data_IF_256244970151
#
_entry.id   IF_256244970151
#
_cell.length_a   1.000
_cell.length_b   1.000
_cell.length_c   1.000
_cell.angle_alpha   90.00
_cell.angle_beta   90.00
_cell.angle_gamma   90.00
#
_symmetry.space_group_name_H-M   'P 1'
#
loop_
_entity.id
_entity.type
_entity.pdbx_description
1 polymer ?
#
# COMPACT_ATOMS: atom_id res chain seq x y z
N UNK A 1 9.00 0.87 -27.52
CA UNK A 1 8.32 1.06 -26.26
C UNK A 1 8.75 0.34 -24.54
N UNK A 2 9.87 -0.96 -24.73
CA UNK A 2 10.26 -1.72 -23.65
C UNK A 2 10.80 -0.47 -23.30
N UNK A 3 11.85 0.54 -23.17
CA UNK A 3 12.48 1.02 -22.32
C UNK A 3 11.85 2.23 -21.45
N UNK A 4 10.57 2.70 -21.49
CA UNK A 4 9.60 3.35 -21.01
C UNK A 4 8.57 2.45 -19.78
N UNK A 5 8.56 1.14 -20.49
CA UNK A 5 7.97 0.35 -19.47
C UNK A 5 9.09 -0.03 -18.01
N UNK A 6 9.75 -0.83 -19.17
CA UNK A 6 10.96 -0.68 -17.28
C UNK A 6 11.60 0.38 -16.84
N UNK A 7 11.69 1.66 -16.90
CA UNK A 7 11.92 2.58 -16.42
C UNK A 7 10.61 2.70 -15.26
N UNK A 8 9.25 2.47 -15.85
CA UNK A 8 8.29 2.90 -14.92
C UNK A 8 7.86 1.48 -13.52
N UNK A 9 8.20 0.05 -14.32
CA UNK A 9 8.87 -0.70 -13.09
C UNK A 9 9.88 0.21 -12.09
N UNK A 10 10.84 -0.15 -12.38
CA UNK A 10 12.18 0.49 -11.34
C UNK A 10 11.73 1.81 -10.81
N UNK A 11 10.64 2.40 -11.01
CA UNK A 11 10.32 3.66 -10.30
C UNK A 11 9.55 3.66 -9.68
N UNK A 12 8.68 2.10 -9.55
CA UNK A 12 7.91 1.59 -8.40
C UNK A 12 7.80 0.20 -7.92
N UNK A 13 9.51 0.20 -7.93
CA UNK A 13 10.21 -1.15 -7.37
C UNK A 13 9.78 -1.12 -5.70
N UNK A 14 9.41 0.06 -5.37
CA UNK A 14 9.64 0.38 -3.74
C UNK A 14 8.05 -0.22 -3.34
N UNK A 15 7.30 -0.18 -4.05
CA UNK A 15 5.63 -0.60 -3.93
C UNK A 15 5.63 -1.72 -3.00
N UNK A 16 5.98 -2.93 -3.42
CA UNK A 16 5.36 -4.07 -2.90
C UNK A 16 6.34 -4.08 -1.70
N UNK A 17 7.57 -3.59 -1.45
CA UNK A 17 7.84 -3.68 0.01
C UNK A 17 7.46 -2.57 1.23
N UNK A 18 7.09 -1.24 0.84
CA UNK A 18 6.36 -0.33 1.69
C UNK A 18 4.72 -0.95 1.85
N UNK A 19 4.16 -1.55 0.93
CA UNK A 19 2.86 -2.30 0.94
C UNK A 19 2.79 -3.66 2.01
N UNK A 20 3.75 -4.10 2.18
CA UNK A 20 4.28 -5.45 2.88
C UNK A 20 4.40 -4.77 4.46
N UNK A 21 5.26 -3.62 4.76
CA UNK A 21 5.31 -2.80 6.06
C UNK A 21 4.20 -2.36 6.15
N UNK A 22 3.15 -1.84 5.43
CA UNK A 22 2.06 -0.97 6.33
C UNK A 22 1.42 -1.46 6.23
N UNK A 23 0.82 -2.91 5.73
CA UNK A 23 0.23 -3.99 5.56
C UNK A 23 0.33 -4.71 6.85
N UNK A 24 1.11 -5.26 7.22
CA UNK A 24 1.56 -5.54 8.99
C UNK A 24 1.22 -4.73 9.83
N UNK A 25 1.67 -3.47 9.72
CA UNK A 25 1.02 -2.47 10.96
C UNK A 25 -0.53 -2.25 10.71
N UNK A 26 -1.13 -2.37 9.79
CA UNK A 26 -2.46 -2.78 9.54
C UNK A 26 -3.20 -3.99 10.27
N UNK A 27 -2.47 -4.80 10.09
CA UNK A 27 -2.77 -6.56 10.37
C UNK A 27 -2.68 -6.48 12.11
N UNK A 28 -1.77 -5.54 12.70
CA UNK A 28 -1.25 -5.74 14.24
C UNK A 28 -2.06 -4.72 14.73
N UNK A 29 -2.88 -4.21 13.91
CA UNK A 29 -3.33 -2.96 14.84
C UNK A 29 -2.64 -1.91 15.65
N UNK A 30 -1.09 -1.61 14.89
CA UNK A 30 0.01 -0.75 15.81
C UNK A 30 -0.34 0.95 14.86
N UNK A 31 -1.28 0.92 14.97
CA UNK A 31 -1.98 2.52 14.09
C UNK A 31 -1.14 3.49 14.51
N UNK A 32 -0.62 3.67 15.74
CA UNK A 32 0.31 5.12 15.72
C UNK A 32 1.82 4.84 15.31
N UNK A 33 2.13 3.89 14.31
CA UNK A 33 2.89 3.49 13.38
C UNK A 33 2.82 3.95 12.25
N UNK A 34 1.43 4.38 11.99
CA UNK A 34 1.39 4.44 10.11
C UNK A 34 1.69 5.88 10.01
N UNK A 35 1.25 7.06 10.63
CA UNK A 35 1.72 8.28 9.82
C UNK A 35 2.97 8.86 9.75
N UNK A 36 3.47 8.41 10.43
CA UNK A 36 5.32 7.85 10.05
C UNK A 36 5.45 7.20 8.91
N UNK A 37 5.13 6.25 8.26
CA UNK A 37 5.16 5.18 7.27
C UNK A 37 4.94 6.14 5.90
N UNK A 38 3.53 6.98 6.25
CA UNK A 38 2.41 7.43 5.46
C UNK A 38 3.63 8.49 4.95
N UNK A 39 4.11 9.53 5.56
CA UNK A 39 4.99 10.40 5.60
C UNK A 39 6.37 10.24 4.65
N UNK A 40 6.62 9.15 4.45
CA UNK A 40 8.22 8.58 3.51
C UNK A 40 7.00 8.33 2.37
N UNK A 41 6.24 7.88 2.09
CA UNK A 41 5.61 8.14 0.85
C UNK A 41 5.65 9.73 0.08
N UNK A 42 5.83 10.45 0.87
CA UNK A 42 5.22 11.95 -0.24
C UNK A 42 5.86 12.11 -1.17
N UNK A 43 7.46 11.80 -0.93
CA UNK A 43 7.75 12.00 -2.99
C UNK A 43 8.11 11.13 -3.75
N UNK A 44 7.13 10.03 -3.17
CA UNK A 44 7.31 9.47 -4.53
C UNK A 44 6.00 9.72 -5.27
N UNK A 45 4.75 10.02 -4.32
CA UNK A 45 3.39 10.76 -4.96
C UNK A 45 3.52 12.31 -5.24
N UNK A 46 4.41 13.25 -5.45
CA UNK A 46 4.71 14.36 -5.33
C UNK A 46 4.20 15.09 -6.88
N UNK A 47 4.12 13.65 -8.10
CA UNK A 47 3.47 13.77 -9.03
C UNK A 47 2.38 13.42 -9.42
N UNK A 48 1.53 12.78 -8.45
CA UNK A 48 0.40 12.01 -8.86
C UNK A 48 -1.08 13.09 -8.15
N UNK A 49 -2.07 13.41 -9.16
CA UNK A 49 -3.02 13.91 -8.48
C UNK A 49 -4.02 13.54 -9.05
N UNK A 50 -4.69 13.38 -7.75
CA UNK A 50 -6.07 12.84 -7.61
C UNK A 50 -7.16 13.37 -8.43
N UNK A 51 -7.90 13.58 -9.53
CA UNK A 51 -8.60 14.07 -9.97
C UNK A 51 -10.14 14.09 -9.05
N UNK A 52 -10.27 12.34 -8.96
CA UNK A 52 -11.51 11.52 -8.89
C UNK A 52 -11.43 10.90 -7.67
N UNK A 53 -12.06 10.71 -6.80
CA UNK A 53 -12.52 9.71 -5.57
C UNK A 53 -13.41 8.59 -5.99
N UNK A 54 -12.43 7.31 -6.30
CA UNK A 54 -13.36 6.43 -7.18
C UNK A 54 -13.89 5.16 -6.29
N UNK A 55 -13.99 5.39 -5.18
CA UNK A 55 -14.13 4.07 -4.07
C UNK A 55 -14.51 5.13 -2.66
N UNK A 56 -15.48 4.85 -2.24
CA UNK A 56 -16.20 5.29 -0.53
C UNK A 56 -15.27 4.51 0.33
N UNK A 57 -15.99 4.97 1.82
CA UNK A 57 -15.16 4.77 3.07
C UNK A 57 -15.37 3.03 2.88
N UNK A 58 -16.59 2.51 2.76
CA UNK A 58 -17.12 1.00 2.66
C UNK A 58 -15.70 0.24 2.19
N UNK A 59 -15.13 0.47 1.18
CA UNK A 59 -14.47 -0.31 0.31
C UNK A 59 -13.06 -0.89 1.31
N UNK A 60 -13.10 0.44 2.31
CA UNK A 60 -11.49 -0.03 3.01
C UNK A 60 -11.69 -1.18 4.20
N UNK A 61 -13.69 -1.09 4.45
CA UNK A 61 -13.38 -2.14 5.33
C UNK A 61 -13.24 -3.79 4.65
N UNK A 62 -13.80 -3.47 3.93
CA UNK A 62 -13.37 -5.05 2.95
C UNK A 62 -12.31 -5.54 2.32
N UNK A 63 -11.30 -4.42 2.24
CA UNK A 63 -10.03 -4.57 2.01
C UNK A 63 -9.45 -4.99 2.96
N UNK A 64 -9.76 -4.41 4.28
CA UNK A 64 -8.70 -4.67 4.99
C UNK A 64 -9.25 -6.62 5.90
N UNK A 65 -10.44 -6.55 5.83
CA UNK A 65 -10.96 -8.13 6.27
C UNK A 65 -10.07 -8.82 5.36
N UNK A 66 -10.01 -8.89 3.78
CA UNK A 66 -9.25 -9.32 2.83
C UNK A 66 -8.09 -9.68 3.60
N UNK A 67 -7.38 -8.11 3.68
CA UNK A 67 -5.75 -8.34 4.04
C UNK A 67 -5.36 -8.95 5.11
N UNK A 68 -6.85 -8.81 6.29
CA UNK A 68 -6.06 -9.96 7.49
C UNK A 68 -6.84 -11.21 7.40
N UNK A 69 -7.47 -11.52 6.64
CA UNK A 69 -7.59 -13.18 6.20
C UNK A 69 -6.18 -13.97 5.44
N UNK A 70 -6.06 -12.75 4.55
CA UNK A 70 -4.42 -13.31 3.77
C UNK A 70 -3.21 -13.45 4.79
N UNK A 71 -3.13 -12.63 5.64
CA UNK A 71 -2.39 -12.84 6.75
C UNK A 71 -2.30 -13.85 7.72
N UNK A 72 -3.37 -14.61 7.94
CA UNK A 72 -3.64 -15.79 8.57
C UNK A 72 -3.01 -16.95 8.10
N UNK A 73 -3.74 -17.04 6.68
CA UNK A 73 -2.75 -17.89 6.06
C UNK A 73 -1.75 -18.19 5.76
N UNK A 74 -1.03 -16.83 5.19
CA UNK A 74 -0.10 -17.44 5.44
C UNK A 74 0.46 -17.59 6.76
N UNK A 75 0.24 -17.18 7.66
CA UNK A 75 0.80 -18.30 9.14
C UNK A 75 0.71 -19.67 9.55
N UNK A 76 -0.07 -20.04 8.82
CA UNK A 76 -0.73 -21.35 8.82
C UNK A 76 0.07 -22.23 7.92
N UNK A 77 1.02 -21.44 6.53
CA UNK A 77 1.90 -22.62 5.78
C UNK A 77 3.05 -22.62 6.38
#
# INVERSE_FOLDING_TARGET
YWKKAEALRHKWLWTSKKAEEIGQIVVEGKWQLFPPQIMELFPHFSDVNISTITRGPDWWVGARRALVKEAEEKRST
#
